data_IF_534827558032
#
_entry.id   IF_534827558032
#
_cell.length_a   1.000
_cell.length_b   1.000
_cell.length_c   1.000
_cell.angle_alpha   90.00
_cell.angle_beta   90.00
_cell.angle_gamma   90.00
#
_symmetry.space_group_name_H-M   'P 1'
#
loop_
_entity.id
_entity.type
_entity.pdbx_description
1 polymer ?
#
# COMPACT_ATOMS: atom_id res chain seq x y z
N UNK A 1 8.35 40.50 -75.09
CA UNK A 1 8.46 39.61 -73.94
C UNK A 1 8.03 39.73 -72.67
N UNK A 2 6.68 39.04 -72.83
CA UNK A 2 6.17 39.20 -71.39
C UNK A 2 5.66 37.51 -70.65
N UNK A 3 6.35 37.20 -69.54
CA UNK A 3 6.59 35.98 -69.42
C UNK A 3 5.17 35.17 -68.54
N UNK A 4 4.92 33.61 -69.10
CA UNK A 4 3.80 33.55 -68.57
C UNK A 4 4.08 32.08 -67.72
N UNK A 5 4.16 32.38 -66.55
CA UNK A 5 4.50 31.15 -65.21
C UNK A 5 3.64 30.29 -65.21
N UNK A 6 3.07 28.83 -65.60
CA UNK A 6 2.52 28.18 -65.39
C UNK A 6 2.84 27.70 -63.91
N UNK A 7 1.83 27.66 -63.14
CA UNK A 7 2.11 27.14 -61.61
C UNK A 7 1.36 25.61 -62.04
N UNK A 8 2.17 24.42 -61.78
CA UNK A 8 1.69 23.31 -61.48
C UNK A 8 1.55 23.47 -59.96
N UNK A 9 0.68 22.69 -59.31
CA UNK A 9 -0.15 22.19 -58.41
C UNK A 9 0.27 20.94 -58.07
N UNK A 10 0.84 20.31 -57.21
CA UNK A 10 1.40 18.99 -57.10
C UNK A 10 0.30 19.06 -55.78
N UNK A 11 -0.83 18.01 -55.98
CA UNK A 11 -1.83 17.26 -54.95
C UNK A 11 -0.64 16.29 -53.85
N UNK A 12 -0.50 16.88 -53.17
CA UNK A 12 0.27 15.19 -52.37
C UNK A 12 -0.98 14.81 -51.52
N UNK A 13 -1.15 13.99 -51.92
CA UNK A 13 -2.36 13.06 -51.38
C UNK A 13 -1.51 12.28 -49.91
N UNK A 14 -2.14 12.79 -48.98
CA UNK A 14 -1.97 12.47 -47.80
C UNK A 14 -2.46 11.37 -47.30
N UNK A 15 -1.59 9.92 -47.73
CA UNK A 15 -2.57 8.51 -47.22
C UNK A 15 -2.56 9.16 -45.69
N UNK A 16 -3.68 9.47 -45.13
CA UNK A 16 -4.00 9.11 -43.72
C UNK A 16 -4.30 7.83 -43.83
N UNK A 17 -2.73 7.48 -42.50
CA UNK A 17 -2.65 6.08 -41.93
C UNK A 17 -3.89 5.69 -41.01
N UNK A 18 -5.08 5.03 -40.96
CA UNK A 18 -5.91 4.96 -39.92
C UNK A 18 -5.00 4.49 -38.96
N UNK A 19 -4.87 5.51 -37.91
CA UNK A 19 -4.23 5.12 -36.79
C UNK A 19 -5.71 3.98 -36.33
N UNK A 20 -4.93 2.82 -36.11
CA UNK A 20 -6.22 1.85 -35.18
C UNK A 20 -6.82 2.64 -34.55
N UNK A 21 -8.11 2.43 -33.71
CA UNK A 21 -8.83 3.36 -32.77
C UNK A 21 -8.03 2.32 -31.09
N UNK A 22 -7.63 2.59 -30.34
CA UNK A 22 -7.04 2.07 -29.41
C UNK A 22 -7.73 0.56 -28.77
N UNK A 23 -6.85 -0.03 -28.39
CA UNK A 23 -7.74 -1.47 -27.80
C UNK A 23 -8.31 -1.21 -26.33
N UNK A 24 -9.30 -1.13 -25.95
CA UNK A 24 -10.16 -1.43 -25.60
C UNK A 24 -10.97 -2.39 -24.72
N UNK A 25 -11.31 -3.08 -25.66
CA UNK A 25 -11.81 -4.07 -25.01
C UNK A 25 -10.96 -5.76 -24.71
N UNK A 26 -10.80 -5.90 -23.45
CA UNK A 26 -10.02 -7.18 -22.88
C UNK A 26 -10.46 -8.42 -22.62
N UNK A 27 -10.57 -9.28 -22.93
CA UNK A 27 -11.41 -10.81 -23.14
C UNK A 27 -10.54 -11.18 -22.03
N UNK A 28 -11.38 -12.09 -20.61
CA UNK A 28 -10.58 -13.16 -19.36
C UNK A 28 -11.32 -13.54 -19.85
N UNK A 29 -11.14 -15.20 -18.60
CA UNK A 29 -11.71 -16.13 -18.86
C UNK A 29 -13.28 -16.44 -17.82
N UNK A 30 -13.73 -14.83 -17.18
CA UNK A 30 -15.02 -15.02 -16.53
C UNK A 30 -15.71 -13.36 -16.63
N UNK A 31 -14.77 -12.89 -18.57
CA UNK A 31 -15.87 -11.87 -18.90
C UNK A 31 -14.90 -10.96 -20.03
N UNK A 32 -15.65 -10.20 -20.96
CA UNK A 32 -15.54 -9.12 -21.46
C UNK A 32 -15.39 -7.55 -20.71
N UNK A 33 -14.19 -7.05 -20.75
CA UNK A 33 -14.27 -5.67 -19.96
C UNK A 33 -13.91 -4.71 -20.98
N UNK A 34 -14.89 -3.74 -20.85
CA UNK A 34 -14.47 -2.34 -22.03
C UNK A 34 -14.22 -1.35 -21.14
N UNK A 35 -13.08 -1.09 -21.47
CA UNK A 35 -11.78 0.48 -21.03
C UNK A 35 -12.73 1.26 -21.42
N UNK A 36 -12.01 2.63 -21.40
CA UNK A 36 -11.89 3.83 -22.63
C UNK A 36 -10.55 4.55 -22.79
N UNK A 37 -10.60 5.15 -23.72
CA UNK A 37 -9.35 5.87 -24.02
C UNK A 37 -9.54 7.66 -23.62
N UNK A 38 -8.72 8.31 -22.95
CA UNK A 38 -8.62 9.54 -22.73
C UNK A 38 -7.70 10.15 -23.79
N UNK A 39 -8.54 10.99 -24.76
CA UNK A 39 -7.71 11.75 -25.38
C UNK A 39 -6.75 12.61 -25.61
N UNK A 40 -7.17 13.65 -24.11
CA UNK A 40 -6.54 14.82 -23.25
C UNK A 40 -5.08 14.07 -22.56
N UNK A 41 -5.24 13.12 -22.02
CA UNK A 41 -4.11 12.51 -21.45
C UNK A 41 -3.17 11.39 -22.22
N UNK A 42 -3.63 11.35 -23.73
CA UNK A 42 -3.11 9.87 -24.46
C UNK A 42 -3.19 8.60 -23.57
N UNK A 43 -4.16 8.07 -22.85
CA UNK A 43 -3.97 6.65 -22.16
C UNK A 43 -5.36 5.70 -22.40
N UNK A 44 -4.84 4.98 -22.23
CA UNK A 44 -6.17 3.91 -22.77
C UNK A 44 -6.39 3.59 -20.60
N UNK A 45 -7.83 3.38 -20.25
CA UNK A 45 -7.65 2.78 -19.44
C UNK A 45 -8.93 1.81 -18.49
N UNK A 46 -8.77 1.25 -17.68
CA UNK A 46 -9.82 0.37 -17.23
C UNK A 46 -10.01 0.71 -15.52
N UNK A 47 -10.88 1.54 -15.00
CA UNK A 47 -11.04 1.63 -13.86
C UNK A 47 -12.00 0.73 -12.88
N UNK A 48 -12.64 -0.51 -13.30
CA UNK A 48 -13.55 -1.03 -12.49
C UNK A 48 -13.40 -2.54 -13.34
N UNK A 49 -12.40 -3.46 -12.39
CA UNK A 49 -12.50 -4.43 -12.96
C UNK A 49 -12.64 -5.21 -11.52
N UNK A 50 -13.51 -5.74 -11.36
CA UNK A 50 -13.45 -7.05 -10.16
C UNK A 50 -12.96 -8.13 -10.53
N UNK A 51 -12.11 -8.70 -9.26
CA UNK A 51 -10.90 -9.35 -9.68
C UNK A 51 -10.81 -10.67 -8.56
N UNK A 52 -11.79 -10.53 -7.48
CA UNK A 52 -12.44 -11.75 -6.55
C UNK A 52 -14.11 -11.39 -6.11
N UNK A 53 -14.38 -12.08 -5.40
CA UNK A 53 -15.64 -12.08 -5.06
C UNK A 53 -16.29 -11.14 -3.67
N UNK A 54 -17.24 -10.56 -3.23
CA UNK A 54 -16.80 -9.66 -2.45
C UNK A 54 -17.07 -10.43 -1.20
N UNK A 55 -16.19 -9.75 0.27
CA UNK A 55 -15.51 -10.65 1.06
C UNK A 55 -16.37 -10.11 2.01
N UNK A 56 -18.12 -9.96 2.03
CA UNK A 56 -18.70 -10.13 3.00
C UNK A 56 -19.52 -11.61 3.55
N UNK A 57 -19.90 -11.31 4.34
CA UNK A 57 -20.98 -12.62 5.40
C UNK A 57 -19.55 -13.61 5.43
N UNK A 58 -19.88 -14.78 4.83
CA UNK A 58 -19.40 -16.11 5.23
C UNK A 58 -17.66 -15.81 5.22
N UNK A 59 -17.28 -14.33 3.74
CA UNK A 59 -16.64 -14.32 2.89
C UNK A 59 -16.01 -13.35 3.56
N UNK A 60 -16.48 -12.88 5.12
CA UNK A 60 -15.63 -11.80 5.95
C UNK A 60 -14.79 -12.07 6.57
N UNK A 61 -13.37 -11.96 6.67
CA UNK A 61 -12.28 -12.41 7.15
C UNK A 61 -11.85 -13.73 6.78
N UNK A 62 -12.41 -13.85 5.20
CA UNK A 62 -11.62 -15.28 4.40
C UNK A 62 -10.93 -13.97 3.38
N UNK A 63 -9.54 -15.22 2.75
CA UNK A 63 -8.91 -14.65 1.97
C UNK A 63 -9.67 -14.84 0.27
N UNK A 64 -9.23 -14.24 -0.58
CA UNK A 64 -10.01 -13.51 -1.45
C UNK A 64 -10.81 -14.55 -2.21
N UNK A 65 -12.33 -14.69 -2.36
CA UNK A 65 -12.50 -16.37 -3.49
C UNK A 65 -12.79 -15.58 -4.98
N UNK A 66 -12.63 -16.57 -5.99
CA UNK A 66 -12.72 -16.06 -7.32
C UNK A 66 -13.69 -15.13 -7.39
N UNK A 67 -13.80 -14.15 -8.93
CA UNK A 67 -14.97 -13.20 -9.31
C UNK A 67 -15.60 -13.94 -10.20
N UNK A 68 -17.10 -13.56 -9.53
CA UNK A 68 -18.30 -14.18 -10.49
C UNK A 68 -17.91 -14.14 -12.12
N UNK A 69 -18.67 -15.13 -12.72
CA UNK A 69 -18.49 -15.37 -14.40
C UNK A 69 -19.67 -14.35 -14.78
N UNK A 70 -18.91 -13.30 -15.83
CA UNK A 70 -19.80 -12.22 -16.19
C UNK A 70 -20.68 -13.03 -17.43
N UNK A 71 -21.58 -12.52 -17.70
CA UNK A 71 -22.72 -13.42 -19.02
C UNK A 71 -21.37 -12.76 -20.32
N UNK A 72 -21.67 -13.37 -21.27
CA UNK A 72 -20.80 -13.14 -22.49
C UNK A 72 -21.34 -12.12 -23.12
N UNK A 73 -22.87 -12.00 -23.32
CA UNK A 73 -23.68 -11.36 -23.99
C UNK A 73 -23.62 -9.85 -24.49
N UNK A 74 -22.81 -9.30 -23.13
CA UNK A 74 -22.43 -7.76 -23.22
C UNK A 74 -21.13 -7.86 -22.34
N UNK A 75 -20.31 -6.67 -22.92
CA UNK A 75 -18.55 -6.50 -22.08
C UNK A 75 -19.10 -5.59 -21.28
N UNK A 76 -19.32 -6.27 -19.80
CA UNK A 76 -18.74 -4.92 -18.76
C UNK A 76 -18.16 -3.55 -18.73
N UNK A 77 -18.59 -2.78 -17.86
CA UNK A 77 -18.48 -1.46 -18.71
C UNK A 77 -17.40 -1.43 -17.48
N UNK A 78 -15.64 -1.34 -17.72
CA UNK A 78 -14.58 -1.14 -16.78
C UNK A 78 -14.45 0.81 -16.78
N UNK A 79 -15.45 1.66 -17.24
CA UNK A 79 -14.86 2.75 -17.29
C UNK A 79 -15.43 3.62 -16.19
N UNK A 80 -16.48 2.99 -15.52
CA UNK A 80 -16.91 3.57 -14.40
C UNK A 80 -15.91 3.46 -12.96
N UNK A 81 -16.00 4.46 -11.64
CA UNK A 81 -15.82 4.18 -10.56
C UNK A 81 -16.03 3.07 -9.83
N UNK A 82 -15.14 2.96 -8.61
CA UNK A 82 -15.71 1.82 -7.30
C UNK A 82 -15.29 2.51 -5.88
N UNK A 83 -15.97 1.72 -5.13
CA UNK A 83 -15.87 2.44 -4.00
C UNK A 83 -14.70 1.73 -3.59
N UNK A 84 -13.94 2.50 -2.36
CA UNK A 84 -13.06 1.90 -1.30
C UNK A 84 -13.84 0.84 -0.43
N UNK A 85 -12.82 0.42 -0.07
CA UNK A 85 -12.81 -0.63 1.57
C UNK A 85 -13.18 0.19 2.24
N UNK A 86 -14.35 -0.83 3.79
CA UNK A 86 -14.72 -0.30 4.39
C UNK A 86 -13.33 0.51 5.66
N UNK A 87 -13.59 1.56 6.39
CA UNK A 87 -12.44 1.85 6.78
C UNK A 87 -12.61 3.19 7.41
N UNK A 88 -11.91 3.91 7.90
CA UNK A 88 -12.27 5.69 9.25
C UNK A 88 -13.77 6.03 8.48
N UNK A 89 -13.39 7.38 9.26
CA UNK A 89 -15.23 7.89 8.88
C UNK A 89 -15.47 8.66 7.37
N UNK A 90 -14.68 7.91 6.58
CA UNK A 90 -15.85 7.77 5.00
C UNK A 90 -15.83 6.67 4.75
N UNK A 91 -17.26 6.61 4.35
CA UNK A 91 -18.17 5.30 4.34
C UNK A 91 -17.25 4.64 2.59
N UNK A 92 -17.57 2.87 2.90
CA UNK A 92 -16.73 1.87 1.80
C UNK A 92 -17.76 1.59 1.63
N UNK A 93 -17.35 0.04 0.87
CA UNK A 93 -18.12 -0.93 0.59
C UNK A 93 -17.59 -2.32 1.05
N UNK A 94 -18.00 -3.06 1.51
CA UNK A 94 -17.62 -4.36 1.81
C UNK A 94 -17.39 -5.04 0.18
N UNK A 95 -17.75 -4.66 -0.76
CA UNK A 95 -17.91 -5.25 -2.02
C UNK A 95 -17.15 -4.00 -2.72
N UNK A 96 -15.50 -4.06 -2.43
CA UNK A 96 -14.51 -3.41 -2.49
C UNK A 96 -13.54 -3.78 -3.31
N UNK A 97 -13.27 -5.32 -3.82
CA UNK A 97 -12.18 -6.01 -4.36
C UNK A 97 -12.29 -5.69 -6.14
N UNK A 98 -11.98 -4.75 -6.32
CA UNK A 98 -11.79 -4.14 -7.51
C UNK A 98 -10.92 -3.60 -7.62
N UNK A 99 -9.88 -3.62 -8.86
CA UNK A 99 -9.13 -3.07 -9.45
C UNK A 99 -9.14 -2.48 -10.20
N UNK A 100 -8.56 -1.04 -10.88
CA UNK A 100 -7.88 -0.43 -12.30
C UNK A 100 -6.42 -0.31 -12.80
N UNK A 101 -6.04 -0.28 -14.21
CA UNK A 101 -5.16 -0.12 -14.75
C UNK A 101 -5.00 0.30 -15.91
N UNK A 102 -4.11 1.24 -16.07
CA UNK A 102 -4.06 2.18 -17.23
C UNK A 102 -2.75 2.58 -17.53
N UNK A 103 -2.36 2.96 -18.92
CA UNK A 103 -0.98 3.00 -19.39
C UNK A 103 -1.12 3.97 -20.92
N UNK A 104 -0.16 4.25 -21.50
CA UNK A 104 -0.24 4.72 -23.08
C UNK A 104 -1.18 3.41 -23.95
N UNK A 105 -1.78 4.06 -24.56
CA UNK A 105 -2.33 3.46 -26.13
C UNK A 105 -1.62 2.24 -26.62
N UNK A 106 -2.05 0.98 -26.47
CA UNK A 106 -1.12 -0.43 -27.29
C UNK A 106 -2.37 -0.65 -27.94
N UNK A 107 -2.10 -1.76 -28.82
CA UNK A 107 -3.02 -2.80 -29.91
C UNK A 107 -2.40 -4.28 -30.24
N UNK A 108 -2.72 -4.61 -29.90
CA UNK A 108 -2.57 -6.38 -30.31
C UNK A 108 -0.78 -6.74 -31.40
N UNK A 109 -0.88 -5.42 -32.04
CA UNK A 109 0.24 -5.50 -33.15
C UNK A 109 1.56 -5.15 -32.71
N UNK A 110 1.53 -4.67 -31.25
CA UNK A 110 2.43 -3.76 -31.02
C UNK A 110 3.42 -4.70 -29.02
N UNK A 111 4.62 -4.85 -28.96
CA UNK A 111 5.40 -5.21 -27.76
C UNK A 111 4.72 -5.43 -26.21
N UNK A 112 4.19 -6.14 -25.56
CA UNK A 112 3.66 -6.21 -24.69
C UNK A 112 4.95 -5.24 -23.61
N UNK A 113 4.66 -4.66 -22.70
CA UNK A 113 5.15 -3.57 -21.68
C UNK A 113 5.19 -3.87 -20.50
N UNK A 114 6.42 -3.39 -19.89
CA UNK A 114 6.79 -3.58 -18.06
C UNK A 114 5.09 -3.07 -17.18
N UNK A 115 5.07 -3.70 -16.42
CA UNK A 115 3.90 -3.91 -15.55
C UNK A 115 4.60 -3.72 -14.00
N UNK A 116 3.70 -2.65 -13.54
CA UNK A 116 4.09 -2.22 -12.06
C UNK A 116 2.69 -2.15 -11.27
N UNK A 117 2.27 -3.32 -10.21
CA UNK A 117 1.65 -3.17 -9.64
C UNK A 117 1.85 -2.63 -7.89
N UNK A 118 0.80 -1.32 -7.79
CA UNK A 118 0.75 -0.61 -6.78
C UNK A 118 -0.02 -0.85 -5.96
N UNK A 119 0.65 -0.81 -4.34
CA UNK A 119 -0.02 -1.40 -3.72
C UNK A 119 -0.18 0.10 -2.42
N UNK A 120 -1.17 1.22 -2.10
CA UNK A 120 -1.50 2.13 -1.57
C UNK A 120 -1.00 1.92 0.13
N UNK A 121 -0.69 2.89 0.64
CA UNK A 121 -0.31 3.10 1.94
C UNK A 121 -1.35 3.53 2.91
N UNK A 122 -1.40 3.98 3.88
CA UNK A 122 -2.77 4.42 4.91
C UNK A 122 -2.12 3.29 6.23
N UNK A 123 -1.54 2.90 6.62
CA UNK A 123 -0.91 2.17 8.04
C UNK A 123 -1.66 1.14 8.19
N UNK A 124 -1.75 0.16 6.84
CA UNK A 124 -3.08 -0.87 7.14
C UNK A 124 -4.42 -0.59 7.82
N UNK A 125 -4.67 0.89 8.04
CA UNK A 125 -6.17 1.15 8.19
C UNK A 125 -6.91 1.84 7.60
N UNK A 126 -6.41 2.29 6.32
CA UNK A 126 -7.27 2.89 5.41
C UNK A 126 -6.43 2.60 3.85
N UNK A 127 -7.11 3.43 2.85
CA UNK A 127 -6.54 3.71 1.95
C UNK A 127 -7.28 3.29 0.46
N UNK A 128 -6.94 3.83 -0.74
CA UNK A 128 -8.07 3.34 -1.90
C UNK A 128 -6.80 2.92 -3.59
N UNK A 129 -7.36 1.98 -4.12
CA UNK A 129 -7.03 2.05 -5.43
C UNK A 129 -7.96 3.09 -6.66
N UNK A 130 -9.14 3.76 -6.20
CA UNK A 130 -9.60 4.01 -7.15
C UNK A 130 -9.09 5.63 -7.34
N UNK A 131 -9.13 5.82 -8.97
CA UNK A 131 -8.92 7.27 -9.67
C UNK A 131 -9.27 7.30 -10.04
N UNK A 132 -9.46 8.73 -10.63
CA UNK A 132 -9.74 9.86 -11.73
C UNK A 132 -8.47 9.87 -12.65
N UNK A 133 -9.04 10.65 -13.73
CA UNK A 133 -8.00 10.49 -15.10
C UNK A 133 -8.09 12.02 -14.78
N UNK A 134 -6.85 12.87 -14.86
CA UNK A 134 -5.59 12.45 -14.47
C UNK A 134 -5.83 12.28 -13.15
N UNK A 135 -5.03 10.61 -12.45
CA UNK A 135 -5.07 10.48 -11.27
C UNK A 135 -4.73 11.82 -10.90
N UNK A 136 -5.13 12.20 -9.22
CA UNK A 136 -4.84 13.09 -8.71
C UNK A 136 -3.44 13.42 -7.68
N UNK A 137 -2.67 13.80 -8.60
CA UNK A 137 -1.65 14.25 -7.97
C UNK A 137 -2.67 15.32 -6.50
N UNK A 138 -1.52 15.48 -5.36
CA UNK A 138 -2.18 15.60 -3.78
C UNK A 138 -2.60 17.03 -4.14
N UNK A 139 -3.68 17.63 -3.95
CA UNK A 139 -3.72 19.41 -3.89
C UNK A 139 -2.64 20.25 -3.82
N UNK A 140 -2.95 20.57 -4.36
CA UNK A 140 -2.46 22.47 -4.56
C UNK A 140 -2.74 22.79 -3.08
N UNK A 141 -1.49 22.98 -2.44
CA UNK A 141 -1.51 23.90 -0.90
C UNK A 141 -2.87 24.47 -0.55
N UNK A 142 -3.02 23.58 0.55
CA UNK A 142 -4.45 24.78 1.46
C UNK A 142 -5.54 23.47 1.71
N UNK A 143 -5.54 22.42 1.25
CA UNK A 143 -6.99 21.55 0.95
C UNK A 143 -6.13 20.19 2.52
N UNK A 144 -7.11 20.41 3.66
CA UNK A 144 -6.69 18.83 4.33
C UNK A 144 -7.09 17.85 3.40
N UNK A 145 -6.12 16.76 3.38
CA UNK A 145 -6.35 15.65 2.08
C UNK A 145 -7.43 15.22 2.75
N UNK A 146 -8.64 14.78 1.73
CA UNK A 146 -9.81 13.81 2.29
C UNK A 146 -8.64 12.28 2.27
N UNK A 147 -9.02 11.54 2.63
CA UNK A 147 -9.02 10.05 2.78
C UNK A 147 -8.38 9.13 1.85
N UNK A 148 -7.83 9.84 0.69
CA UNK A 148 -7.56 8.68 -0.09
C UNK A 148 -6.13 9.20 -0.81
N UNK A 149 -5.35 9.10 -0.10
CA UNK A 149 -4.16 9.14 -0.53
C UNK A 149 -3.15 8.01 -1.40
N UNK A 150 -3.65 8.51 -2.92
CA UNK A 150 -3.13 8.53 -3.92
C UNK A 150 -1.83 8.93 -4.54
N UNK A 151 -0.55 8.36 -4.35
CA UNK A 151 0.70 9.14 -4.66
C UNK A 151 0.14 9.20 -6.08
N UNK A 152 0.68 10.38 -6.70
CA UNK A 152 0.86 10.86 -7.75
C UNK A 152 2.02 9.53 -8.93
N UNK A 153 1.42 9.52 -10.11
CA UNK A 153 2.19 8.44 -11.08
C UNK A 153 2.29 8.42 -12.32
N UNK A 154 3.22 8.19 -12.93
CA UNK A 154 4.17 9.02 -13.79
C UNK A 154 3.97 8.58 -15.61
N UNK A 155 2.71 8.09 -15.46
CA UNK A 155 2.47 8.35 -17.04
C UNK A 155 1.69 9.78 -17.82
N UNK A 156 1.78 10.79 -16.91
CA UNK A 156 1.48 11.81 -17.72
C UNK A 156 2.81 12.78 -18.03
N UNK A 157 3.55 12.59 -19.03
CA UNK A 157 4.72 13.32 -19.33
C UNK A 157 6.25 12.77 -19.47
N UNK A 158 6.30 11.68 -20.03
CA UNK A 158 6.89 10.48 -20.24
C UNK A 158 7.96 10.05 -21.66
N UNK A 159 9.08 9.93 -21.65
CA UNK A 159 9.70 9.59 -23.13
C UNK A 159 9.49 7.88 -22.91
N UNK A 160 10.44 7.38 -24.04
CA UNK A 160 9.47 5.71 -24.08
C UNK A 160 10.26 5.04 -22.65
N UNK A 161 11.03 5.99 -22.24
CA UNK A 161 11.65 5.25 -20.76
C UNK A 161 10.76 5.06 -19.64
N UNK A 162 9.18 5.49 -19.85
CA UNK A 162 8.51 5.13 -18.89
C UNK A 162 7.02 4.76 -19.70
N UNK A 163 7.14 4.03 -20.94
CA UNK A 163 6.00 3.67 -21.32
C UNK A 163 5.88 1.75 -20.52
N UNK A 164 5.35 1.66 -19.27
CA UNK A 164 4.71 0.66 -18.45
C UNK A 164 2.74 1.17 -18.05
N UNK A 165 2.77 -0.46 -17.90
CA UNK A 165 1.37 -0.89 -17.58
C UNK A 165 1.34 -0.82 -15.62
N UNK A 166 0.74 0.48 -15.32
CA UNK A 166 0.07 0.29 -14.04
C UNK A 166 -1.03 -0.38 -13.78
N UNK A 167 -0.90 -1.06 -12.57
CA UNK A 167 -2.55 -2.02 -11.94
C UNK A 167 -1.96 -1.54 -10.43
N UNK A 168 -3.68 -0.81 -9.92
CA UNK A 168 -4.04 -0.40 -8.93
C UNK A 168 -4.96 -1.64 -7.97
N UNK A 169 -5.12 -2.10 -7.35
CA UNK A 169 -6.04 -2.38 -6.80
C UNK A 169 -6.41 -2.54 -5.19
N UNK A 170 -8.05 -2.63 -5.17
CA UNK A 170 -7.96 -2.57 -3.49
C UNK A 170 -7.45 -3.75 -2.81
N UNK A 171 -7.36 -3.40 -1.57
CA UNK A 171 -7.15 -4.95 -0.57
C UNK A 171 -7.45 -4.46 0.23
N UNK A 172 -7.75 -5.28 1.61
CA UNK A 172 -9.24 -4.72 2.58
C UNK A 172 -7.59 -4.36 3.49
N UNK A 173 -8.36 -3.59 4.40
CA UNK A 173 -7.21 -2.93 5.55
C UNK A 173 -8.18 -3.46 6.85
N UNK A 174 -7.44 -2.48 7.79
CA UNK A 174 -7.97 -2.48 9.35
C UNK A 174 -8.57 -4.19 9.88
N UNK A 175 -9.46 -4.25 10.81
CA UNK A 175 -10.36 -5.35 11.25
C UNK A 175 -10.33 -6.52 9.94
N UNK A 176 -10.87 -5.84 8.77
CA UNK A 176 -11.29 -7.03 7.84
C UNK A 176 -10.29 -6.82 6.96
N UNK A 177 -9.21 -6.84 6.88
CA UNK A 177 -7.71 -6.96 7.10
C UNK A 177 -6.60 -7.80 6.85
N UNK A 178 -6.80 -7.48 8.46
CA UNK A 178 -5.57 -7.82 9.62
C UNK A 178 -6.33 -8.12 11.10
N UNK A 179 -7.67 -8.56 10.70
CA UNK A 179 -7.99 -9.27 12.58
C UNK A 179 -6.94 -10.53 12.84
N UNK A 180 -6.03 -10.40 13.80
CA UNK A 180 -5.44 -11.51 14.43
C UNK A 180 -6.13 -12.55 14.78
N UNK A 181 -5.77 -13.14 15.67
CA UNK A 181 -6.14 -13.97 16.65
C UNK A 181 -6.18 -15.74 15.93
N UNK A 182 -6.57 -16.35 17.56
CA UNK A 182 -6.47 -17.80 17.70
C UNK A 182 -7.82 -18.13 16.59
N UNK A 183 -8.88 -17.68 17.13
CA UNK A 183 -10.32 -17.65 16.21
C UNK A 183 -10.17 -17.71 14.88
N UNK A 184 -9.68 -17.07 14.67
CA UNK A 184 -9.28 -16.75 13.16
C UNK A 184 -8.57 -18.20 12.21
N UNK A 185 -7.41 -17.99 12.95
CA UNK A 185 -6.78 -19.31 12.93
C UNK A 185 -7.18 -21.20 12.85
N UNK A 186 -8.10 -21.24 13.60
CA UNK A 186 -9.13 -22.46 13.81
C UNK A 186 -10.00 -22.62 13.19
N UNK A 187 -10.39 -21.25 12.27
CA UNK A 187 -11.94 -21.55 11.04
C UNK A 187 -11.37 -22.05 9.99
N UNK A 188 -12.13 -23.21 9.42
CA UNK A 188 -11.38 -23.33 8.17
C UNK A 188 -12.31 -22.23 6.90
N UNK A 189 -13.23 -21.10 7.73
CA UNK A 189 -13.37 -20.27 6.60
C UNK A 189 -13.12 -18.91 6.72
N UNK A 190 -11.97 -18.73 7.36
CA UNK A 190 -11.29 -17.55 7.36
C UNK A 190 -9.69 -17.30 7.11
N UNK A 191 -9.02 -16.58 7.61
CA UNK A 191 -7.61 -16.67 7.30
C UNK A 191 -6.90 -15.52 7.44
N UNK A 192 -6.25 -15.13 8.12
CA UNK A 192 -5.27 -14.70 8.67
C UNK A 192 -4.48 -13.30 8.06
N UNK A 193 -4.26 -12.08 7.73
CA UNK A 193 -3.53 -11.28 6.93
C UNK A 193 -4.19 -11.60 5.21
N UNK A 194 -6.13 -11.63 5.68
CA UNK A 194 -6.70 -11.27 4.13
C UNK A 194 -6.47 -9.86 3.29
N UNK A 195 -5.59 -9.20 3.81
CA UNK A 195 -5.44 -7.57 3.32
C UNK A 195 -3.84 -8.03 2.08
N UNK A 196 -2.93 -8.85 2.67
CA UNK A 196 -1.61 -9.46 1.44
C UNK A 196 -2.50 -10.49 1.18
N UNK A 197 -3.29 -11.61 1.27
CA UNK A 197 -3.80 -12.14 0.42
C UNK A 197 -4.98 -11.89 -0.50
N UNK A 198 -5.47 -10.49 -0.54
CA UNK A 198 -5.60 -9.55 -1.89
C UNK A 198 -5.13 -9.48 -2.77
N UNK A 199 -3.26 -8.90 -1.96
CA UNK A 199 -2.78 -8.21 -2.65
C UNK A 199 -1.89 -9.47 -3.83
N UNK A 200 -2.08 -10.84 -3.25
CA UNK A 200 -1.16 -12.12 -3.65
C UNK A 200 -1.89 -12.37 -4.32
N UNK A 201 -3.43 -12.23 -4.35
CA UNK A 201 -4.56 -12.91 -5.44
C UNK A 201 -4.45 -11.26 -6.84
N UNK A 202 -4.58 -10.28 -6.38
CA UNK A 202 -4.32 -9.26 -7.19
C UNK A 202 -2.90 -9.69 -8.29
N UNK A 203 -1.81 -9.97 -7.97
CA UNK A 203 -0.45 -10.38 -8.12
C UNK A 203 -0.90 -11.63 -9.40
N UNK A 204 -1.25 -12.82 -9.01
CA UNK A 204 -1.77 -13.76 -9.69
C UNK A 204 -2.57 -13.74 -10.52
N UNK A 205 -3.49 -12.70 -10.37
CA UNK A 205 -4.75 -11.93 -11.60
C UNK A 205 -3.74 -11.46 -12.50
N UNK A 206 -2.68 -10.68 -12.12
CA UNK A 206 -1.78 -9.48 -12.91
C UNK A 206 -1.10 -10.78 -14.48
N UNK A 207 -0.76 -11.84 -13.79
CA UNK A 207 0.33 -12.82 -14.29
C UNK A 207 -0.37 -13.41 -15.36
N UNK A 208 -1.86 -13.78 -14.92
CA UNK A 208 -3.11 -14.56 -15.74
C UNK A 208 -3.48 -13.45 -16.87
N UNK A 209 -4.01 -12.42 -16.71
CA UNK A 209 -4.81 -11.74 -17.53
C UNK A 209 -4.30 -10.46 -17.92
N UNK A 210 -2.75 -9.90 -17.49
CA UNK A 210 -2.13 -8.81 -18.18
C UNK A 210 -1.88 -8.14 -19.37
N UNK A 211 -1.65 -9.73 -20.42
CA UNK A 211 -1.25 -9.53 -21.50
C UNK A 211 -2.61 -8.84 -22.39
N UNK A 212 -3.53 -9.26 -21.98
CA UNK A 212 -4.87 -8.76 -22.82
C UNK A 212 -5.11 -7.53 -22.05
N UNK A 213 -3.91 -6.44 -21.73
CA UNK A 213 -4.00 -5.12 -21.37
C UNK A 213 -2.75 -4.66 -22.48
N UNK A 214 -2.29 -5.13 -22.85
CA UNK A 214 -0.88 -5.01 -23.57
C UNK A 214 -0.29 -4.61 -22.33
N UNK A 215 0.19 -5.32 -21.11
CA UNK A 215 1.76 -5.67 -20.21
C UNK A 215 2.18 -7.02 -20.30
N UNK A 216 2.95 -7.10 -19.69
CA UNK A 216 3.86 -8.48 -20.07
C UNK A 216 3.90 -9.27 -18.69
N UNK A 217 3.22 -10.54 -18.83
CA UNK A 217 3.03 -10.82 -17.65
C UNK A 217 4.56 -11.46 -16.64
N UNK A 218 5.47 -11.69 -17.63
CA UNK A 218 6.39 -12.21 -17.23
C UNK A 218 7.31 -10.81 -17.08
N UNK A 219 7.27 -9.74 -16.84
CA UNK A 219 8.04 -8.24 -16.15
C UNK A 219 7.07 -7.92 -15.94
N UNK A 220 6.87 -8.17 -14.33
CA UNK A 220 5.81 -7.74 -13.19
C UNK A 220 6.90 -6.99 -12.15
N UNK A 221 6.97 -5.80 -11.98
CA UNK A 221 7.44 -5.17 -10.69
C UNK A 221 6.54 -4.98 -9.73
N UNK A 222 6.52 -4.49 -8.69
CA UNK A 222 5.61 -4.40 -7.48
C UNK A 222 6.54 -3.24 -6.62
N UNK A 223 5.14 -2.24 -6.71
CA UNK A 223 5.52 -1.17 -5.67
C UNK A 223 4.53 -0.51 -4.79
N UNK A 224 5.03 0.39 -3.40
CA UNK A 224 4.27 0.74 -3.10
C UNK A 224 4.93 1.98 -1.77
N UNK A 225 4.19 2.70 -0.84
CA UNK A 225 4.83 3.73 -0.14
C UNK A 225 3.63 3.28 1.09
N UNK A 226 4.19 3.22 2.38
CA UNK A 226 4.15 3.63 4.29
C UNK A 226 3.60 1.63 4.16
N UNK A 227 2.28 1.75 4.66
CA UNK A 227 2.30 0.30 4.60
C UNK A 227 1.68 -0.33 3.19
N UNK A 228 1.90 -0.01 1.88
CA UNK A 228 2.05 -0.32 0.10
C UNK A 228 3.40 -0.97 0.23
N UNK A 229 4.17 -0.14 1.04
CA UNK A 229 5.77 -0.18 0.97
C UNK A 229 6.02 -1.49 1.99
N UNK A 230 4.75 -1.47 3.28
CA UNK A 230 5.02 -3.08 4.19
C UNK A 230 4.76 -3.93 3.43
N UNK A 231 3.56 -3.77 2.54
CA UNK A 231 3.21 -4.60 1.65
C UNK A 231 4.08 -5.47 0.68
N UNK A 232 5.12 -4.51 0.23
CA UNK A 232 5.64 -5.09 -0.88
C UNK A 232 6.78 -5.64 -0.08
N UNK A 233 7.49 -4.93 0.93
CA UNK A 233 8.58 -6.32 1.92
C UNK A 233 7.85 -7.28 2.29
N UNK A 234 6.02 -7.48 2.53
CA UNK A 234 5.29 -8.59 2.94
C UNK A 234 5.43 -9.41 1.83
N UNK A 235 5.00 -9.31 0.83
CA UNK A 235 5.19 -10.33 -0.61
C UNK A 235 6.68 -10.46 -0.94
N UNK A 236 7.75 -9.74 -0.60
CA UNK A 236 9.25 -10.27 -1.34
C UNK A 236 9.37 -11.80 -0.35
N UNK A 237 9.20 -11.74 0.77
CA UNK A 237 9.49 -12.59 1.82
C UNK A 237 7.92 -13.47 2.15
N UNK A 238 6.63 -13.62 1.63
CA UNK A 238 6.21 -14.41 1.52
C UNK A 238 6.23 -15.60 1.09
N UNK A 239 5.43 -16.49 1.60
CA UNK A 239 5.30 -17.98 1.69
C UNK A 239 7.41 -18.37 1.84
N UNK A 240 7.98 -18.02 2.22
CA UNK A 240 9.16 -18.36 3.01
C UNK A 240 10.10 -17.74 1.27
N UNK A 241 10.34 -16.74 0.82
CA UNK A 241 10.45 -16.44 -0.16
C UNK A 241 10.37 -17.23 -1.48
N UNK A 242 9.46 -17.87 -1.70
CA UNK A 242 9.75 -19.12 -2.60
C UNK A 242 8.78 -18.70 -4.04
N UNK A 243 7.36 -17.44 -3.79
CA UNK A 243 6.78 -17.41 -5.23
C UNK A 243 7.25 -17.07 -6.04
N UNK A 244 6.74 -16.85 -7.16
CA UNK A 244 7.33 -16.11 -8.32
C UNK A 244 6.44 -15.33 -9.43
N UNK A 245 5.85 -14.22 -8.54
CA UNK A 245 4.63 -13.38 -8.97
C UNK A 245 5.48 -12.35 -9.93
N UNK A 246 6.45 -11.76 -9.35
CA UNK A 246 7.52 -10.35 -9.90
C UNK A 246 8.51 -11.02 -9.70
N UNK A 247 9.68 -9.77 -10.57
CA UNK A 247 10.79 -9.81 -10.43
C UNK A 247 11.47 -8.84 -10.02
N UNK A 248 10.48 -7.36 -9.99
CA UNK A 248 11.26 -6.41 -9.17
C UNK A 248 10.27 -5.70 -8.27
N UNK A 249 10.96 -5.15 -6.94
CA UNK A 249 10.48 -4.94 -6.27
C UNK A 249 10.66 -3.09 -5.63
N UNK A 250 9.86 -2.58 -5.32
CA UNK A 250 10.04 -0.91 -5.03
C UNK A 250 9.03 -0.53 -3.93
N UNK A 251 10.12 -0.31 -2.50
CA UNK A 251 9.54 0.17 -1.62
C UNK A 251 9.82 1.85 -0.90
N UNK A 252 8.89 2.20 -1.30
CA UNK A 252 9.14 4.29 -0.73
C UNK A 252 8.30 4.25 0.68
N UNK A 253 9.15 4.41 1.68
CA UNK A 253 8.91 4.75 3.15
C UNK A 253 8.28 3.75 3.71
N UNK A 254 8.81 2.32 3.62
CA UNK A 254 8.46 0.95 3.79
C UNK A 254 7.95 1.10 5.20
N UNK A 255 6.14 1.07 5.55
CA UNK A 255 6.19 1.19 7.05
C UNK A 255 5.76 -0.23 7.62
N UNK A 256 6.75 -0.94 8.34
CA UNK A 256 6.98 -2.55 9.01
C UNK A 256 6.64 -1.94 10.79
N UNK A 257 5.45 -1.99 11.23
CA UNK A 257 5.17 -2.19 12.29
C UNK A 257 5.79 -3.14 12.61
N UNK A 258 5.62 -3.46 14.46
CA UNK A 258 5.69 -4.40 15.37
C UNK A 258 5.08 -5.53 14.73
N UNK A 259 5.71 -6.39 14.29
CA UNK A 259 4.82 -7.97 13.89
C UNK A 259 4.91 -9.00 14.54
N UNK A 260 3.98 -9.17 15.60
CA UNK A 260 3.59 -10.89 16.52
C UNK A 260 3.24 -11.62 15.75
N UNK A 261 3.30 -13.00 16.63
CA UNK A 261 2.69 -13.78 15.67
C UNK A 261 1.11 -13.88 16.18
N UNK A 262 0.23 -14.53 15.37
CA UNK A 262 -0.96 -14.01 15.53
C UNK A 262 -1.69 -14.66 16.48
N UNK A 263 -1.13 -15.17 17.00
CA UNK A 263 -1.69 -15.59 18.58
C UNK A 263 -0.73 -15.39 20.30
N UNK A 264 0.24 -14.37 19.73
CA UNK A 264 0.59 -13.45 20.76
C UNK A 264 0.01 -13.32 22.00
N UNK A 265 0.11 -13.10 23.11
CA UNK A 265 -0.84 -12.04 23.55
C UNK A 265 -1.40 -10.46 23.59
N UNK A 266 -0.77 -9.71 22.34
CA UNK A 266 -0.36 -8.89 21.77
C UNK A 266 -1.55 -8.53 20.36
N UNK A 267 -1.54 -9.89 19.81
CA UNK A 267 -2.36 -10.16 18.57
C UNK A 267 -3.49 -10.11 19.08
N UNK A 268 -3.63 -11.19 20.44
CA UNK A 268 -5.03 -11.88 21.26
C UNK A 268 -5.76 -10.74 21.11
N UNK A 269 -5.25 -9.84 22.03
CA UNK A 269 -5.71 -8.44 23.03
C UNK A 269 -6.40 -7.60 21.97
N UNK A 270 -5.99 -7.54 20.56
CA UNK A 270 -6.69 -7.18 19.26
C UNK A 270 -8.49 -7.59 19.23
N UNK A 271 -8.21 -9.14 19.15
CA UNK A 271 -9.55 -9.76 18.77
C UNK A 271 -10.55 -9.67 19.97
N UNK A 272 -9.98 -9.87 21.23
CA UNK A 272 -10.63 -9.92 22.45
C UNK A 272 -11.33 -8.46 22.31
N UNK A 273 -10.67 -7.34 22.07
CA UNK A 273 -11.45 -5.94 22.03
C UNK A 273 -12.14 -5.58 21.23
N UNK A 274 -11.74 -6.44 19.93
CA UNK A 274 -13.23 -6.00 18.59
C UNK A 274 -14.21 -6.98 19.23
N UNK A 275 -14.03 -7.97 19.46
CA UNK A 275 -15.25 -8.83 19.87
C UNK A 275 -15.83 -8.12 21.32
N UNK A 276 -15.35 -7.80 22.20
CA UNK A 276 -15.98 -7.23 23.43
C UNK A 276 -16.60 -5.66 22.65
N UNK A 277 -15.98 -4.94 22.21
CA UNK A 277 -16.92 -3.63 21.70
C UNK A 277 -17.50 -3.76 20.66
N UNK A 278 -17.96 -4.85 20.13
CA UNK A 278 -19.06 -5.16 19.03
C UNK A 278 -20.06 -6.34 19.28
N UNK A 279 -19.62 -6.24 21.41
CA UNK A 279 -20.93 -7.57 21.99
C UNK A 279 -20.85 -8.80 21.16
N UNK A 280 -20.22 -9.48 20.98
CA UNK A 280 -19.36 -10.41 20.30
C UNK A 280 -18.46 -11.34 21.47
N UNK A 281 -18.68 -10.97 22.78
CA UNK A 281 -17.40 -12.14 23.64
C UNK A 281 -18.02 -12.95 23.57
N UNK A 282 -16.98 -14.55 23.85
CA UNK A 282 -17.64 -16.14 23.83
C UNK A 282 -17.16 -17.01 23.03
N UNK A 283 -17.43 -18.23 23.15
CA UNK A 283 -16.89 -19.08 22.54
C UNK A 283 -17.26 -18.92 20.82
N UNK A 284 -18.64 -18.85 20.41
CA UNK A 284 -18.96 -18.15 19.32
C UNK A 284 -18.41 -16.71 18.21
N UNK A 285 -17.45 -16.28 19.38
CA UNK A 285 -17.02 -15.07 18.62
C UNK A 285 -17.07 -14.23 17.30
N UNK A 286 -17.01 -15.19 16.49
CA UNK A 286 -16.10 -15.03 15.21
C UNK A 286 -17.64 -15.22 14.44
N UNK A 287 -18.37 -16.02 14.73
CA UNK A 287 -19.70 -16.04 13.87
C UNK A 287 -20.12 -15.32 14.17
N UNK A 288 -20.32 -14.76 15.27
CA UNK A 288 -20.96 -13.36 15.75
C UNK A 288 -20.31 -12.39 15.28
N UNK A 289 -18.76 -11.76 14.88
CA UNK A 289 -17.83 -11.09 13.87
C UNK A 289 -18.55 -10.89 12.80
N UNK A 290 -18.72 -12.31 12.06
CA UNK A 290 -18.74 -11.98 10.76
C UNK A 290 -20.72 -11.95 10.25
N UNK A 291 -21.37 -11.30 11.55
CA UNK A 291 -22.82 -11.28 11.42
C UNK A 291 -22.62 -9.52 11.91
N UNK A 292 -21.68 -8.85 12.38
CA UNK A 292 -22.16 -7.73 13.08
C UNK A 292 -21.84 -6.57 11.72
N UNK A 293 -23.27 -5.82 12.10
CA UNK A 293 -23.43 -4.81 11.44
C UNK A 293 -21.71 -3.67 10.80
N UNK A 294 -21.59 -3.30 9.87
CA UNK A 294 -20.43 -3.03 9.20
C UNK A 294 -20.23 -1.63 10.39
N UNK A 295 -21.00 -0.89 10.02
CA UNK A 295 -21.11 0.59 11.14
C UNK A 295 -20.50 0.28 12.40
N UNK A 296 -20.98 -0.69 13.23
CA UNK A 296 -20.75 -1.25 14.43
C UNK A 296 -19.24 -1.63 14.60
N UNK A 297 -19.01 -2.30 12.88
CA UNK A 297 -17.86 -2.81 13.16
C UNK A 297 -16.10 -2.17 12.86
N UNK A 298 -16.92 -0.83 12.06
CA UNK A 298 -16.07 0.31 11.90
C UNK A 298 -16.01 1.16 12.87
N UNK A 299 -17.25 1.52 13.77
CA UNK A 299 -16.76 1.99 14.92
C UNK A 299 -15.55 1.18 16.03
N UNK A 300 -15.83 -0.08 16.22
CA UNK A 300 -14.97 -0.87 16.86
C UNK A 300 -13.68 -0.73 16.66
N UNK A 301 -13.08 -0.76 15.86
CA UNK A 301 -12.36 -1.05 14.53
C UNK A 301 -11.34 0.58 14.97
N UNK A 302 -11.95 1.96 14.72
CA UNK A 302 -11.90 3.10 15.60
C UNK A 302 -11.18 3.20 16.38
N UNK A 303 -12.21 3.00 17.40
CA UNK A 303 -11.82 2.82 18.77
C UNK A 303 -10.39 2.29 19.15
N UNK A 304 -10.04 0.78 18.37
CA UNK A 304 -9.00 0.37 18.59
C UNK A 304 -7.91 0.80 18.56
N UNK A 305 -7.53 1.89 17.32
CA UNK A 305 -7.07 2.43 15.95
C UNK A 305 -6.45 3.61 17.20
N UNK A 306 -7.48 4.02 17.75
CA UNK A 306 -7.30 5.65 18.98
C UNK A 306 -6.51 4.96 20.13
N UNK A 307 -6.79 3.75 20.77
CA UNK A 307 -5.83 3.57 22.25
C UNK A 307 -4.90 3.06 21.86
N UNK A 308 -4.42 2.65 20.56
CA UNK A 308 -3.04 2.55 20.73
C UNK A 308 -2.15 3.58 19.51
N UNK A 309 -2.51 4.55 19.83
CA UNK A 309 -2.04 5.86 18.76
C UNK A 309 -0.80 5.52 18.68
N UNK A 310 -0.49 5.90 19.86
CA UNK A 310 1.69 6.02 20.18
C UNK A 310 2.05 4.77 20.75
N UNK A 311 1.60 3.42 21.12
CA UNK A 311 2.51 2.76 21.88
C UNK A 311 2.82 1.52 20.68
N UNK A 312 1.85 1.30 19.58
CA UNK A 312 1.95 -0.08 18.95
C UNK A 312 3.17 0.05 17.65
N UNK A 313 3.06 1.32 17.07
CA UNK A 313 3.74 1.71 16.15
C UNK A 313 3.10 2.71 15.12
N UNK A 314 2.22 3.69 15.98
CA UNK A 314 0.39 4.55 15.26
C UNK A 314 -0.77 3.55 14.70
N UNK A 315 -0.25 2.65 14.11
CA UNK A 315 -1.51 1.72 13.26
C UNK A 315 -1.54 0.43 14.25
N UNK A 316 -2.42 0.35 14.82
CA UNK A 316 -2.61 -1.39 15.44
C UNK A 316 -3.28 -2.62 14.36
N UNK A 317 -3.58 -2.12 13.45
CA UNK A 317 -3.71 -3.01 12.29
C UNK A 317 -2.70 -3.53 11.21
N UNK A 318 -2.26 -4.26 11.42
CA UNK A 318 -0.97 -4.70 10.59
C UNK A 318 -0.52 -6.14 10.41
N UNK A 319 -0.18 -6.59 9.16
CA UNK A 319 0.29 -7.88 9.33
C UNK A 319 0.93 -8.70 10.43
N UNK A 320 0.08 -9.97 10.81
CA UNK A 320 1.00 -10.92 12.13
C UNK A 320 1.63 -12.13 11.15
N UNK A 321 2.74 -13.02 11.86
CA UNK A 321 3.31 -13.97 11.49
C UNK A 321 2.24 -15.21 11.94
N UNK A 322 2.01 -15.57 10.69
CA UNK A 322 0.71 -16.66 10.00
C UNK A 322 1.40 -17.83 9.97
N UNK A 323 2.44 -17.85 10.04
CA UNK A 323 3.27 -19.71 9.78
C UNK A 323 3.00 -19.97 8.11
N UNK A 324 2.32 -19.08 7.38
CA UNK A 324 1.84 -19.66 5.83
C UNK A 324 2.33 -18.67 5.20
N UNK A 325 2.09 -17.65 5.25
CA UNK A 325 2.16 -16.20 4.35
C UNK A 325 3.59 -15.54 4.65
N UNK A 326 3.13 -15.10 6.11
CA UNK A 326 4.81 -15.10 6.98
C UNK A 326 4.92 -15.73 7.85
N UNK A 327 6.11 -16.59 7.41
CA UNK A 327 6.58 -18.07 7.91
C UNK A 327 7.63 -17.51 9.65
N UNK A 328 7.70 -16.24 9.13
CA UNK A 328 8.98 -15.61 10.55
C UNK A 328 9.13 -13.99 10.43
N UNK A 329 10.14 -13.18 11.05
CA UNK A 329 10.08 -11.79 11.07
C UNK A 329 10.98 -11.76 9.83
N UNK A 330 10.58 -10.37 9.37
CA UNK A 330 11.39 -9.17 8.55
C UNK A 330 13.00 -9.98 8.59
N UNK A 331 13.63 -9.28 10.03
CA UNK A 331 14.99 -9.08 9.69
C UNK A 331 15.32 -10.27 9.64
N UNK A 332 15.09 -11.71 10.01
CA UNK A 332 15.26 -13.11 10.23
C UNK A 332 15.50 -13.26 8.76
N UNK A 333 13.92 -13.29 7.97
CA UNK A 333 13.94 -13.67 6.11
C UNK A 333 14.61 -13.10 5.40
N UNK A 334 15.14 -11.48 5.58
CA UNK A 334 16.20 -10.64 4.96
C UNK A 334 17.46 -11.30 5.09
N UNK A 335 17.74 -11.86 6.64
CA UNK A 335 19.20 -12.26 7.21
C UNK A 335 19.44 -13.21 6.21
N UNK A 336 18.66 -14.29 6.05
CA UNK A 336 18.53 -15.53 5.74
C UNK A 336 18.70 -15.31 3.77
N UNK A 337 18.29 -14.16 3.16
CA UNK A 337 18.01 -14.23 1.85
C UNK A 337 17.09 -15.07 1.28
N UNK A 338 15.96 -15.06 1.79
CA UNK A 338 15.03 -15.68 2.12
C UNK A 338 13.95 -14.55 1.29
N UNK A 339 14.01 -14.24 0.15
CA UNK A 339 13.24 -13.22 -1.00
C UNK A 339 13.02 -13.64 -2.12
N UNK A 340 11.93 -13.11 -3.07
CA UNK A 340 11.52 -13.62 -4.21
C UNK A 340 11.82 -12.58 -5.11
N UNK A 341 12.29 -11.45 -4.62
CA UNK A 341 12.48 -10.31 -5.74
C UNK A 341 14.12 -10.42 -6.46
N UNK A 342 14.36 -10.26 -7.31
CA UNK A 342 15.70 -10.11 -7.93
C UNK A 342 16.55 -8.67 -7.39
N UNK A 343 15.57 -8.03 -7.63
CA UNK A 343 16.55 -6.59 -7.72
C UNK A 343 15.35 -5.92 -6.69
N UNK A 344 16.33 -4.46 -5.82
CA UNK A 344 15.26 -4.02 -4.58
C UNK A 344 15.28 -2.79 -4.74
N UNK A 345 14.96 -1.65 -4.96
CA UNK A 345 14.64 -0.21 -4.19
C UNK A 345 13.83 0.29 -3.50
N UNK A 346 14.66 1.02 -2.47
CA UNK A 346 13.85 1.75 -1.45
C UNK A 346 14.32 3.32 -1.32
N UNK A 347 13.69 4.12 -0.36
CA UNK A 347 13.12 5.18 -0.33
C UNK A 347 13.02 5.29 1.71
N UNK A 348 13.37 6.45 2.12
CA UNK A 348 12.85 7.06 3.26
C UNK A 348 13.22 8.06 3.42
N UNK A 349 12.84 8.95 4.14
CA UNK A 349 12.76 10.34 4.50
C UNK A 349 13.36 10.91 5.79
N UNK A 350 13.99 12.05 6.12
CA UNK A 350 14.86 11.57 7.07
C UNK A 350 14.40 12.01 8.16
N UNK A 351 13.00 13.15 8.06
CA UNK A 351 11.97 13.53 9.49
C UNK A 351 10.63 12.39 9.40
N UNK A 352 10.64 10.87 8.50
CA UNK A 352 9.93 10.50 8.45
C UNK A 352 8.98 9.96 9.56
N UNK A 353 9.50 9.47 10.51
CA UNK A 353 9.09 9.48 12.29
C UNK A 353 8.13 10.50 12.86
N UNK A 354 8.49 11.43 12.64
CA UNK A 354 7.56 12.98 13.24
C UNK A 354 6.03 12.84 13.04
N UNK A 355 5.47 12.48 12.04
CA UNK A 355 4.18 12.02 11.87
C UNK A 355 3.65 11.21 12.43
N UNK A 356 4.09 10.18 13.28
CA UNK A 356 3.76 9.29 14.27
C UNK A 356 3.92 9.17 15.34
N UNK A 357 4.73 9.84 15.74
CA UNK A 357 4.75 10.27 17.49
C UNK A 357 3.94 11.49 18.01
N UNK A 358 3.93 11.53 19.38
CA UNK A 358 2.55 11.94 19.86
C UNK A 358 3.35 13.57 19.98
N UNK A 359 2.09 14.98 18.93
CA UNK A 359 2.66 15.90 19.03
C UNK A 359 2.99 16.88 20.17
N UNK A 360 2.64 16.15 20.91
CA UNK A 360 2.72 17.27 22.24
C UNK A 360 4.09 17.34 23.17
N UNK A 361 5.29 16.22 22.51
CA UNK A 361 6.69 16.38 22.47
C UNK A 361 7.24 17.66 22.17
N UNK A 362 6.24 18.31 20.96
CA UNK A 362 7.03 19.80 20.25
C UNK A 362 6.91 20.65 21.47
N UNK A 363 6.03 20.90 22.82
CA UNK A 363 5.52 21.54 23.65
C UNK A 363 6.39 21.43 24.75
N UNK A 364 6.54 22.84 25.72
CA UNK A 364 6.82 23.22 26.83
C UNK A 364 5.53 22.68 28.10
N UNK A 365 4.49 22.54 27.71
CA UNK A 365 3.34 22.47 28.38
C UNK A 365 2.82 20.82 27.69
N UNK A 366 2.26 20.29 28.57
CA UNK A 366 0.83 19.42 28.30
C UNK A 366 0.03 19.36 26.71
N UNK A 367 -0.30 19.05 26.03
CA UNK A 367 -1.07 18.78 24.99
C UNK A 367 -1.18 17.85 24.41
N UNK A 368 -2.64 17.57 23.56
CA UNK A 368 -3.01 15.90 23.44
C UNK A 368 -3.39 15.39 24.25
N UNK A 369 -3.63 14.25 23.98
CA UNK A 369 -4.65 12.94 24.47
C UNK A 369 -4.49 11.47 24.03
N UNK A 370 -3.35 10.67 24.77
CA UNK A 370 -2.79 11.07 26.21
C UNK A 370 -1.82 12.23 25.89
N UNK A 371 -1.74 13.19 26.81
CA UNK A 371 -1.13 14.15 27.20
C UNK A 371 0.60 14.09 26.97
N UNK A 372 1.28 14.95 26.67
CA UNK A 372 2.77 14.88 26.50
C UNK A 372 3.39 16.19 26.86
N UNK A 373 4.56 16.74 26.95
CA UNK A 373 5.26 17.84 26.69
C UNK A 373 6.79 17.60 26.05
N UNK A 374 7.45 18.62 25.87
CA UNK A 374 8.67 18.13 25.18
C UNK A 374 9.98 17.76 26.56
N UNK A 375 9.42 17.28 27.61
CA UNK A 375 10.61 16.89 28.80
C UNK A 375 11.22 15.80 28.84
N UNK A 376 12.17 15.35 29.19
CA UNK A 376 12.66 13.83 29.24
C UNK A 376 11.49 12.79 29.94
N UNK A 377 10.67 13.20 30.92
CA UNK A 377 9.91 12.17 31.84
C UNK A 377 8.47 12.04 30.02
N UNK A 378 8.35 12.87 29.89
CA UNK A 378 7.09 12.31 28.35
C UNK A 378 8.18 11.88 27.59
N UNK A 379 9.41 12.32 26.97
CA UNK A 379 9.85 11.27 25.90
C UNK A 379 9.86 9.58 26.43
N UNK A 380 10.91 9.27 27.81
CA UNK A 380 10.90 8.32 28.39
C UNK A 380 9.57 7.30 28.42
N UNK A 381 8.88 7.88 28.82
CA UNK A 381 7.30 7.34 28.97
C UNK A 381 6.56 7.45 28.06
N UNK A 382 6.89 7.73 26.29
CA UNK A 382 6.62 7.96 25.24
C UNK A 382 7.79 6.31 25.03
N UNK A 383 9.30 6.33 24.60
CA UNK A 383 10.08 5.51 24.46
C UNK A 383 9.45 3.84 25.50
N UNK A 384 8.76 4.10 26.09
CA UNK A 384 8.46 2.78 27.20
C UNK A 384 7.31 2.33 26.56
N UNK A 385 6.45 3.03 26.26
CA UNK A 385 4.77 2.62 25.84
C UNK A 385 5.15 2.12 24.17
N UNK A 386 6.07 2.91 24.07
CA UNK A 386 6.39 2.33 22.40
C UNK A 386 7.30 1.22 21.74
N UNK A 387 8.12 0.64 23.22
CA UNK A 387 9.07 -0.42 23.22
C UNK A 387 8.51 -1.28 24.50
N UNK A 388 7.25 -1.61 24.91
CA UNK A 388 7.05 -2.34 26.48
C UNK A 388 7.80 -3.40 26.98
N UNK A 389 8.39 -4.24 25.53
CA UNK A 389 8.95 -5.50 26.13
C UNK A 389 10.55 -5.44 26.34
N UNK A 390 11.09 -4.18 26.32
CA UNK A 390 12.49 -3.70 26.48
C UNK A 390 12.58 -3.55 28.06
N UNK A 391 13.67 -4.16 28.32
CA UNK A 391 14.23 -3.90 29.83
C UNK A 391 14.77 -2.50 30.13
N UNK A 392 15.32 -1.76 31.55
CA UNK A 392 15.58 -0.89 31.66
C UNK A 392 16.77 -0.39 31.10
N UNK A 393 17.82 -1.54 31.05
CA UNK A 393 19.21 -1.48 30.27
C UNK A 393 19.31 -1.66 28.81
N UNK A 394 18.28 -1.94 28.35
CA UNK A 394 17.78 -1.93 26.38
C UNK A 394 17.00 -0.05 26.44
N UNK A 395 16.29 -0.02 27.37
CA UNK A 395 16.13 1.93 27.41
C UNK A 395 16.83 2.13 27.14
N UNK A 396 17.92 2.10 28.22
CA UNK A 396 18.90 3.18 28.53
C UNK A 396 20.31 2.73 26.93
N UNK A 397 19.88 1.68 26.39
CA UNK A 397 20.67 1.53 24.89
C UNK A 397 20.43 2.34 24.06
N UNK A 398 18.82 2.66 23.99
CA UNK A 398 18.25 3.44 22.77
C UNK A 398 18.56 4.92 23.28
N UNK A 399 18.68 4.84 24.25
CA UNK A 399 19.02 6.29 24.73
C UNK A 399 20.11 6.67 24.61
N UNK A 400 21.61 6.21 24.67
CA UNK A 400 22.50 6.02 23.94
C UNK A 400 22.74 6.53 22.58
N UNK A 401 21.87 5.27 21.67
CA UNK A 401 21.97 5.48 20.22
C UNK A 401 21.01 6.88 19.75
N UNK A 402 20.53 7.43 20.65
CA UNK A 402 19.57 8.62 20.02
C UNK A 402 20.20 9.52 21.31
N UNK A 403 20.88 10.33 21.87
CA UNK A 403 21.31 10.96 22.54
C UNK A 403 20.21 12.44 22.74
N UNK A 404 20.12 13.20 23.72
CA UNK A 404 19.16 14.29 24.24
C UNK A 404 19.76 15.37 22.97
N UNK A 405 21.35 15.21 22.90
CA UNK A 405 21.96 16.00 21.63
C UNK A 405 22.80 15.58 20.68
N UNK A 406 22.75 15.38 19.21
CA UNK A 406 23.56 14.68 18.38
C UNK A 406 23.22 15.45 17.17
N UNK A 407 23.69 14.59 15.80
CA UNK A 407 23.66 14.81 15.05
C UNK A 407 23.47 13.66 13.77
N UNK A 408 23.05 13.46 12.59
CA UNK A 408 22.86 12.32 11.15
C UNK A 408 23.65 13.50 10.60
N UNK A 409 23.94 12.51 9.21
CA UNK A 409 23.90 12.93 7.69
C UNK A 409 23.05 13.78 7.59
N UNK A 410 22.40 13.99 8.01
CA UNK A 410 20.89 14.94 7.69
C UNK A 410 20.52 16.16 8.11
N UNK A 411 20.25 15.79 9.95
CA UNK A 411 19.88 16.27 10.60
C UNK A 411 20.75 16.58 12.06
N UNK A 412 20.41 17.84 12.29
CA UNK A 412 21.25 18.73 13.76
C UNK A 412 20.22 18.38 14.65
N UNK A 413 20.27 17.84 15.95
CA UNK A 413 18.87 17.81 16.69
C UNK A 413 19.48 18.30 18.63
N UNK A 414 18.58 18.50 19.23
CA UNK A 414 19.01 18.98 20.64
C UNK A 414 16.96 19.27 21.13
N UNK A 415 16.31 18.06 20.59
CA UNK A 415 15.12 17.93 21.75
C UNK A 415 14.55 16.67 21.20
N UNK A 416 13.38 16.47 22.03
CA UNK A 416 12.94 15.13 22.33
C UNK A 416 11.79 14.87 21.30
N UNK A 417 11.35 15.70 20.50
CA UNK A 417 10.44 16.03 19.43
C UNK A 417 11.46 14.97 18.49
N UNK A 418 12.59 15.58 18.10
CA UNK A 418 13.24 15.01 16.51
C UNK A 418 14.00 13.62 17.09
N UNK A 419 14.17 13.53 18.30
CA UNK A 419 14.87 12.26 19.13
C UNK A 419 13.69 11.48 18.43
N UNK A 420 12.93 11.46 19.26
CA UNK A 420 11.66 10.44 19.37
C UNK A 420 11.37 10.04 17.91
N UNK A 421 11.15 10.94 16.98
CA UNK A 421 11.23 10.75 15.37
C UNK A 421 12.06 9.91 14.81
N UNK A 422 13.36 10.46 15.30
CA UNK A 422 14.62 9.52 14.95
C UNK A 422 14.40 7.93 15.17
N UNK A 423 14.13 7.74 16.46
CA UNK A 423 13.67 6.35 16.89
C UNK A 423 12.46 5.54 16.09
N UNK A 424 11.52 6.09 15.97
CA UNK A 424 10.19 5.74 15.62
C UNK A 424 10.72 5.27 14.04
N UNK A 425 11.33 6.38 13.12
CA UNK A 425 11.67 6.36 11.70
C UNK A 425 13.05 5.31 11.44
N UNK A 426 13.94 5.15 12.53
CA UNK A 426 14.84 4.11 12.45
C UNK A 426 13.93 2.43 12.41
N UNK A 427 13.23 2.36 13.57
CA UNK A 427 12.61 1.04 13.98
C UNK A 427 12.06 0.59 12.93
N UNK A 428 10.40 1.55 12.38
CA UNK A 428 9.68 1.14 11.64
C UNK A 428 9.40 1.76 9.97
N UNK A 429 10.67 2.28 10.08
CA UNK A 429 10.52 2.86 8.28
C UNK A 429 11.81 2.74 8.04
N UNK A 430 13.00 3.34 7.73
CA UNK A 430 14.13 2.75 7.74
C UNK A 430 15.08 2.02 7.75
N UNK A 431 15.25 1.06 8.72
CA UNK A 431 16.18 -0.05 8.78
C UNK A 431 15.85 -1.30 8.23
N UNK A 432 14.05 -1.32 8.37
CA UNK A 432 12.95 -2.20 7.23
C UNK A 432 13.61 -1.82 5.75
N UNK A 433 13.50 -0.53 5.16
CA UNK A 433 14.42 -0.54 4.14
C UNK A 433 15.58 -1.17 3.74
N UNK A 434 16.66 -0.78 4.78
CA UNK A 434 18.01 -1.45 4.58
C UNK A 434 18.03 -2.84 4.33
N UNK A 435 17.43 -3.66 5.34
CA UNK A 435 17.48 -5.21 5.56
C UNK A 435 16.57 -5.32 3.80
N UNK A 436 15.53 -4.72 3.49
CA UNK A 436 14.81 -4.85 2.25
C UNK A 436 15.83 -4.80 1.04
N UNK A 437 16.86 -3.89 0.74
CA UNK A 437 17.78 -3.81 -0.03
C UNK A 437 18.77 -4.52 0.26
N UNK A 438 19.43 -4.76 1.12
CA UNK A 438 20.29 -6.00 0.97
C UNK A 438 20.27 -7.17 1.00
N UNK A 439 19.10 -7.45 1.19
CA UNK A 439 18.22 -9.24 0.66
C UNK A 439 18.52 -9.63 -1.18
N UNK A 440 18.30 -8.48 -1.64
CA UNK A 440 17.86 -8.58 -3.03
C UNK A 440 19.46 -9.04 -3.51
N UNK A 441 19.39 -10.19 -4.36
CA UNK A 441 20.53 -11.04 -4.65
C UNK A 441 21.31 -10.11 -5.82
N UNK A 442 20.49 -9.52 -6.75
CA UNK A 442 21.02 -9.09 -8.02
C UNK A 442 21.24 -7.74 -7.45
N UNK A 443 20.99 -7.81 -6.97
CA UNK A 443 21.34 -5.40 -6.68
C UNK A 443 20.34 -4.88 -5.68
N UNK A 444 20.64 -4.03 -4.82
CA UNK A 444 20.03 -2.98 -4.05
C UNK A 444 20.37 -2.19 -4.28
N UNK A 445 19.39 -0.76 -4.12
CA UNK A 445 19.70 0.76 -3.94
C UNK A 445 18.63 1.26 -2.79
N UNK A 446 18.95 1.93 -2.28
CA UNK A 446 18.64 3.06 -0.97
C UNK A 446 18.81 4.27 -1.64
N UNK A 447 17.54 4.89 -1.48
CA UNK A 447 17.72 6.65 -1.47
C UNK A 447 17.07 7.03 0.04
N UNK A 448 17.87 8.50 -0.16
CA UNK A 448 17.31 9.43 0.99
C UNK A 448 16.62 10.37 0.23
N UNK A 449 15.78 10.76 0.74
CA UNK A 449 15.11 12.20 0.49
C UNK A 449 15.45 13.55 1.89
N UNK A 450 16.24 13.86 2.15
CA UNK A 450 16.11 15.07 2.82
C UNK A 450 15.95 16.40 2.25
N UNK A 451 15.02 16.71 1.52
CA UNK A 451 14.89 18.44 1.07
C UNK A 451 13.57 18.61 2.23
N UNK A 452 13.72 19.47 3.22
CA UNK A 452 12.96 19.97 4.61
C UNK A 452 11.78 20.08 3.74
N UNK A 453 10.30 19.57 3.94
CA UNK A 453 10.02 19.13 5.44
C UNK A 453 10.55 17.82 5.76
N UNK A 454 10.76 16.93 4.60
CA UNK A 454 11.19 15.80 4.93
C UNK A 454 10.29 14.54 5.55
N UNK A 455 9.11 14.70 5.65
CA UNK A 455 8.04 14.41 6.68
C UNK A 455 8.17 13.11 5.90
N UNK A 456 7.07 11.94 6.41
CA UNK A 456 6.78 10.69 5.44
C UNK A 456 6.20 11.17 4.19
N UNK A 457 5.85 10.48 3.70
CA UNK A 457 5.64 10.64 1.95
C UNK A 457 6.09 11.58 1.36
N UNK A 458 6.91 12.61 1.63
CA UNK A 458 6.97 14.33 0.98
C UNK A 458 7.41 13.80 0.00
N UNK A 459 8.58 12.63 -0.37
CA UNK A 459 9.52 12.35 -1.45
C UNK A 459 8.42 11.87 -2.65
N UNK A 460 7.03 11.67 -2.56
CA UNK A 460 6.19 11.37 -3.84
C UNK A 460 5.71 12.27 -4.55
N UNK A 461 5.53 13.93 -4.26
CA UNK A 461 5.71 14.65 -5.18
C UNK A 461 7.04 14.93 -6.35
N UNK A 462 7.76 14.30 -6.26
CA UNK A 462 8.78 14.29 -6.72
C UNK A 462 9.24 13.02 -7.63
N UNK A 463 8.40 12.08 -7.45
CA UNK A 463 8.17 10.53 -7.87
C UNK A 463 7.74 10.35 -9.76
N UNK A 464 8.15 11.50 -10.37
CA UNK A 464 7.56 11.91 -11.89
C UNK A 464 8.34 10.94 -12.29
#
# INVERSE_FOLDING_TARGET
MKSLFFHFAILLLQVATAEGSPHTLAELDYGTFQGAYSQEFNISYWQKIPWAAPPTGQNRFRGPQPPAVLAADQPYNSSQTFDMCPQRATDGSEDCLYLGLYSRPWTPEQPLKPVVVVFYGGGFAGGSASFVLPPPGFPLSGVTPPTNMLFGYPTLNVSSASDFLLVYANYRTNSLGFLPGKEIAQDPLSDLNPGLLDQEAVLKWTKRNIAQFGGNPEDVAIWGQSAGAGSVLAQTIARGGEQKLFNRAMANSPFWPKTYYYDSPEAQLQYDELASLTDCSGPDSLACLKQVDLQKLRDATQTILDMNKYTTSYFTWAPVIDGEFLREPLSTAMAAGRVNTKVAFAMHNSHEGESFIPPGLKNPRNTGSPAFNSSDASFENWVRGFLPEFEDCEIEAVKRHYPAQGTTDTIDFSDNWVRAGLIYRDVTLTCPAYWFVNAAPEGGWIGEYSKYPSLHASDTFWVQ
#
